data_IF_684141420222
#
_entry.id   IF_684141420222
#
_cell.length_a   1.000
_cell.length_b   1.000
_cell.length_c   1.000
_cell.angle_alpha   90.00
_cell.angle_beta   90.00
_cell.angle_gamma   90.00
#
_symmetry.space_group_name_H-M   'P 1'
#
loop_
_entity.id
_entity.type
_entity.pdbx_description
1 polymer ?
#
# COMPACT_ATOMS: atom_id res chain seq x y z
N UNK A 1 -19.43 17.54 0.59
CA UNK A 1 -18.95 18.08 -0.32
C UNK A 1 -20.26 18.65 -0.94
N UNK A 2 -20.06 17.83 -2.37
CA UNK A 2 -21.45 17.56 -2.98
C UNK A 2 -22.27 17.25 -2.33
N UNK A 3 -23.34 17.26 -2.49
CA UNK A 3 -24.71 16.73 -2.09
C UNK A 3 -25.48 15.80 -2.32
N UNK A 4 -25.23 15.62 -3.78
CA UNK A 4 -25.60 14.65 -4.28
C UNK A 4 -25.27 13.29 -4.72
N UNK A 5 -23.87 12.97 -3.35
CA UNK A 5 -23.29 12.02 -3.62
C UNK A 5 -23.68 11.16 -2.32
N UNK A 6 -24.00 9.86 -2.46
CA UNK A 6 -25.12 8.91 -1.72
C UNK A 6 -24.13 8.31 -0.98
N UNK A 7 -23.30 7.62 -1.79
CA UNK A 7 -21.88 6.78 -1.56
C UNK A 7 -20.53 6.60 -1.77
N UNK A 8 -19.62 6.54 -1.16
CA UNK A 8 -18.02 6.56 -1.45
C UNK A 8 -17.40 4.96 -1.70
N UNK A 9 -16.81 4.45 -2.46
CA UNK A 9 -16.44 3.31 -2.54
C UNK A 9 -15.14 3.29 -2.76
N UNK A 10 -14.49 2.18 -1.88
CA UNK A 10 -12.76 2.54 -2.09
C UNK A 10 -13.00 1.33 -3.59
N UNK A 11 -11.64 1.68 -4.15
CA UNK A 11 -10.63 1.20 -4.89
C UNK A 11 -9.53 1.06 -5.09
N UNK A 12 -9.51 -0.57 -5.89
CA UNK A 12 -8.19 -1.19 -5.47
C UNK A 12 -7.59 -1.62 -7.03
N UNK A 13 -5.78 -1.19 -7.28
CA UNK A 13 -5.63 -1.61 -8.52
C UNK A 13 -4.19 -2.93 -7.56
N UNK A 14 -4.39 -3.59 -7.80
CA UNK A 14 -3.21 -4.62 -7.61
C UNK A 14 -2.57 -4.97 -8.94
N UNK A 15 -0.79 -4.67 -8.41
CA UNK A 15 0.10 -5.70 -9.30
C UNK A 15 0.76 -7.14 -9.00
N UNK A 16 0.55 -7.76 -9.33
CA UNK A 16 1.24 -9.05 -9.09
C UNK A 16 2.29 -9.25 -9.65
N UNK A 17 3.55 -9.64 -8.72
CA UNK A 17 4.87 -9.54 -9.37
C UNK A 17 4.67 -11.15 -8.68
N UNK A 18 5.34 -12.19 -9.94
CA UNK A 18 5.80 -13.47 -9.56
C UNK A 18 7.38 -13.77 -10.81
N UNK A 19 8.03 -14.94 -9.78
CA UNK A 19 8.76 -15.58 -10.96
C UNK A 19 8.18 -17.07 -11.32
N UNK A 20 8.84 -17.18 -12.96
CA UNK A 20 8.56 -18.18 -13.73
C UNK A 20 9.70 -19.36 -13.52
N UNK A 21 9.49 -20.06 -13.18
CA UNK A 21 11.03 -21.26 -13.10
C UNK A 21 10.46 -23.12 -14.39
N UNK A 22 11.47 -23.49 -15.09
CA UNK A 22 11.01 -24.64 -16.17
C UNK A 22 10.80 -25.50 -15.16
N UNK A 23 9.96 -25.73 -15.21
CA UNK A 23 9.01 -27.23 -14.25
C UNK A 23 10.30 -28.32 -14.31
N UNK A 24 11.11 -29.04 -15.15
CA UNK A 24 12.04 -29.87 -14.61
C UNK A 24 13.17 -29.28 -13.56
N UNK A 25 13.45 -28.25 -14.04
CA UNK A 25 14.13 -27.40 -13.14
C UNK A 25 13.76 -27.49 -11.70
N UNK A 26 12.36 -26.88 -11.26
CA UNK A 26 12.00 -26.52 -10.08
C UNK A 26 11.72 -27.69 -9.28
N UNK A 27 11.28 -29.31 -10.16
CA UNK A 27 11.31 -30.35 -9.72
C UNK A 27 12.65 -31.11 -8.82
N UNK A 28 13.51 -30.48 -9.70
CA UNK A 28 14.72 -30.76 -9.41
C UNK A 28 15.40 -30.26 -8.17
N UNK A 29 14.52 -29.36 -7.63
CA UNK A 29 14.43 -28.95 -6.29
C UNK A 29 13.58 -28.99 -5.64
N UNK A 30 14.25 -29.69 -4.31
CA UNK A 30 12.55 -30.50 -3.18
C UNK A 30 12.64 -29.44 -2.24
N UNK A 31 13.52 -28.01 -2.24
CA UNK A 31 13.52 -26.95 -1.13
C UNK A 31 12.34 -25.90 -2.07
N UNK A 32 12.57 -25.63 -3.37
CA UNK A 32 11.38 -25.36 -3.78
C UNK A 32 10.49 -25.29 -4.02
N UNK A 33 10.00 -27.05 -4.20
CA UNK A 33 8.72 -27.30 -4.34
C UNK A 33 7.88 -27.50 -3.13
N UNK A 34 8.66 -27.88 -1.82
CA UNK A 34 8.00 -27.79 -0.54
C UNK A 34 8.05 -26.19 0.41
N UNK A 35 9.12 -25.20 0.25
CA UNK A 35 8.89 -24.12 0.61
C UNK A 35 8.47 -22.86 -0.47
N UNK A 36 7.94 -23.05 -1.95
CA UNK A 36 8.30 -22.26 -2.50
C UNK A 36 9.55 -20.98 -2.98
N UNK A 37 10.63 -21.30 -2.26
CA UNK A 37 12.04 -20.65 -2.18
C UNK A 37 13.22 -21.79 -1.58
N UNK A 38 13.98 -21.11 -2.45
CA UNK A 38 15.55 -21.82 -2.37
C UNK A 38 15.78 -21.77 -0.88
N UNK A 39 16.08 -22.77 -0.38
CA UNK A 39 17.14 -22.73 1.12
C UNK A 39 18.36 -22.40 1.26
N UNK A 40 18.96 -22.88 -0.18
CA UNK A 40 20.42 -23.59 0.00
C UNK A 40 20.61 -22.95 -1.36
N UNK A 41 22.07 -22.48 -1.94
CA UNK A 41 22.42 -22.21 -3.41
C UNK A 41 23.49 -21.41 -3.47
N UNK A 42 24.61 -21.20 -4.17
CA UNK A 42 25.72 -20.44 -4.29
C UNK A 42 24.75 -19.32 -5.24
N UNK A 43 25.18 -17.80 -5.41
CA UNK A 43 24.74 -17.26 -6.28
C UNK A 43 25.06 -17.06 -7.57
N UNK A 44 24.20 -16.95 -8.86
CA UNK A 44 24.89 -17.07 -10.30
C UNK A 44 25.81 -16.18 -10.33
N UNK A 45 26.57 -16.51 -11.69
CA UNK A 45 27.76 -15.71 -11.82
C UNK A 45 27.49 -14.60 -12.67
N UNK A 46 26.30 -14.51 -13.71
CA UNK A 46 25.30 -13.47 -13.76
C UNK A 46 24.36 -13.72 -13.08
N UNK A 47 23.82 -12.35 -12.57
CA UNK A 47 22.52 -12.51 -11.82
C UNK A 47 21.78 -10.60 -11.72
N UNK A 48 21.62 -10.20 -11.28
CA UNK A 48 20.79 -8.75 -11.42
C UNK A 48 21.85 -7.19 -11.68
N UNK A 49 23.37 -7.80 -12.01
CA UNK A 49 24.88 -6.53 -11.61
C UNK A 49 24.43 -5.32 -12.72
N UNK A 50 23.58 -5.91 -13.74
CA UNK A 50 23.25 -4.87 -15.08
C UNK A 50 22.13 -3.93 -15.15
N UNK A 51 21.27 -4.51 -13.75
CA UNK A 51 20.02 -3.36 -14.46
C UNK A 51 19.67 -3.51 -15.91
N UNK A 52 19.41 -4.94 -16.56
CA UNK A 52 19.40 -5.20 -17.84
C UNK A 52 18.26 -5.78 -17.76
N UNK A 53 16.95 -6.12 -17.31
CA UNK A 53 15.76 -7.15 -17.19
C UNK A 53 14.65 -5.84 -17.04
N UNK A 54 14.56 -5.31 -16.56
CA UNK A 54 13.44 -4.31 -16.43
C UNK A 54 13.28 -3.53 -17.64
N UNK A 55 12.17 -3.87 -18.39
CA UNK A 55 11.29 -3.11 -19.76
C UNK A 55 12.39 -4.54 -20.35
N UNK A 56 13.27 -5.32 -20.13
CA UNK A 56 14.08 -6.16 -21.33
C UNK A 56 12.81 -6.65 -22.81
N UNK A 57 13.39 -7.21 -23.15
CA UNK A 57 13.00 -8.11 -24.04
C UNK A 57 12.26 -9.59 -23.09
N UNK A 58 10.70 -10.13 -22.88
CA UNK A 58 10.26 -10.97 -22.62
C UNK A 58 10.61 -11.87 -23.29
N UNK A 59 11.43 -13.35 -22.59
CA UNK A 59 11.48 -14.31 -23.12
C UNK A 59 10.13 -15.01 -23.81
N UNK A 60 10.36 -15.41 -24.95
CA UNK A 60 9.23 -16.59 -25.96
C UNK A 60 8.35 -17.10 -25.24
N UNK A 61 9.03 -17.62 -24.35
CA UNK A 61 8.12 -19.38 -23.57
C UNK A 61 7.53 -18.41 -22.52
N UNK A 62 8.07 -17.38 -21.98
CA UNK A 62 7.23 -16.52 -20.92
C UNK A 62 6.21 -16.00 -21.44
N UNK A 63 6.54 -15.32 -22.69
CA UNK A 63 5.49 -14.39 -23.53
C UNK A 63 4.40 -15.34 -23.87
N UNK A 64 4.38 -16.77 -24.11
CA UNK A 64 3.66 -17.65 -24.73
C UNK A 64 2.60 -17.51 -23.60
N UNK A 65 3.29 -18.18 -22.00
CA UNK A 65 2.46 -18.30 -21.13
C UNK A 65 1.62 -17.58 -20.54
N UNK A 66 1.71 -15.84 -20.62
CA UNK A 66 1.47 -14.58 -20.61
C UNK A 66 0.06 -14.43 -21.00
N UNK A 67 0.40 -14.80 -22.59
CA UNK A 67 -0.82 -14.79 -23.64
C UNK A 67 -2.23 -15.30 -23.11
N UNK A 68 -1.48 -16.84 -23.02
CA UNK A 68 -2.51 -17.85 -22.55
C UNK A 68 -3.12 -17.71 -20.74
N UNK A 69 -2.42 -16.84 -19.55
CA UNK A 69 -3.15 -16.49 -18.57
C UNK A 69 -3.88 -15.14 -18.96
N UNK A 70 -3.63 -14.09 -19.86
CA UNK A 70 -4.28 -13.42 -20.33
C UNK A 70 -5.53 -13.99 -20.88
N UNK A 71 -5.34 -14.29 -21.73
CA UNK A 71 -6.76 -14.89 -22.23
C UNK A 71 -7.68 -16.05 -21.60
N UNK A 72 -7.39 -16.77 -20.19
CA UNK A 72 -8.26 -16.93 -19.69
C UNK A 72 -8.77 -15.79 -18.27
N UNK A 73 -7.86 -14.83 -17.91
CA UNK A 73 -8.19 -13.65 -17.51
C UNK A 73 -9.38 -13.32 -18.25
N UNK A 74 -9.50 -12.88 -19.07
CA UNK A 74 -10.12 -12.12 -19.82
C UNK A 74 -11.90 -13.05 -19.64
N UNK A 75 -11.47 -14.02 -19.90
CA UNK A 75 -12.61 -14.80 -19.98
C UNK A 75 -13.71 -15.28 -18.64
N UNK A 76 -12.64 -15.03 -17.89
CA UNK A 76 -12.99 -15.04 -16.38
C UNK A 76 -13.40 -13.38 -15.30
N UNK A 77 -13.68 -12.48 -16.54
CA UNK A 77 -13.54 -11.11 -16.35
C UNK A 77 -12.71 -10.31 -15.57
N UNK A 78 -11.56 -11.09 -15.48
CA UNK A 78 -10.55 -10.26 -15.22
C UNK A 78 -10.06 -9.13 -15.56
N UNK A 79 -9.77 -7.65 -15.36
CA UNK A 79 -9.68 -6.39 -16.70
C UNK A 79 -7.92 -6.67 -16.60
N UNK A 80 -6.99 -7.77 -17.08
CA UNK A 80 -5.68 -7.73 -16.90
C UNK A 80 -5.30 -6.26 -18.33
N UNK A 81 -4.19 -5.86 -17.94
CA UNK A 81 -3.87 -4.41 -18.48
C UNK A 81 -2.44 -4.07 -19.34
N UNK A 82 -1.60 -4.91 -18.26
CA UNK A 82 -0.30 -4.60 -18.29
C UNK A 82 0.36 -5.65 -17.99
N UNK A 83 1.19 -6.16 -18.58
CA UNK A 83 2.26 -7.33 -18.37
C UNK A 83 3.89 -7.02 -18.37
N UNK A 84 5.19 -7.09 -18.38
CA UNK A 84 5.98 -6.82 -17.80
C UNK A 84 7.42 -7.69 -17.38
N UNK A 85 8.30 -7.58 -18.17
CA UNK A 85 9.58 -8.26 -17.19
C UNK A 85 10.04 -7.60 -15.98
N UNK A 86 10.32 -7.75 -14.76
CA UNK A 86 10.40 -6.98 -13.10
C UNK A 86 12.16 -6.98 -13.45
N UNK A 87 12.91 -6.54 -12.13
CA UNK A 87 14.25 -6.02 -12.61
C UNK A 87 15.24 -7.63 -12.24
N UNK A 88 14.39 -8.67 -11.22
CA UNK A 88 15.66 -9.49 -11.33
C UNK A 88 15.36 -10.88 -12.49
N UNK A 89 16.27 -11.75 -12.80
CA UNK A 89 15.76 -12.72 -13.87
C UNK A 89 14.51 -13.79 -13.62
N UNK A 90 14.02 -13.62 -14.51
CA UNK A 90 12.55 -14.49 -14.88
C UNK A 90 11.70 -13.89 -13.89
N UNK A 91 11.42 -12.73 -13.55
CA UNK A 91 11.06 -12.07 -12.50
C UNK A 91 9.41 -11.15 -13.21
N UNK A 92 8.54 -11.05 -13.41
CA UNK A 92 7.65 -10.78 -14.33
C UNK A 92 6.56 -9.70 -13.29
N UNK A 93 5.81 -8.83 -13.89
CA UNK A 93 4.86 -8.57 -13.27
C UNK A 93 2.92 -8.76 -14.23
N UNK A 94 2.03 -8.75 -13.38
CA UNK A 94 1.04 -8.57 -14.10
C UNK A 94 -0.33 -7.42 -13.35
N UNK A 95 -0.26 -6.61 -14.00
CA UNK A 95 -1.42 -5.52 -12.95
C UNK A 95 -3.00 -5.53 -14.06
N UNK A 96 -4.60 -5.44 -13.53
CA UNK A 96 -5.62 -5.12 -14.19
C UNK A 96 -5.53 -3.85 -14.16
N UNK A 97 -6.55 -3.15 -14.68
CA UNK A 97 -7.56 -1.91 -14.57
C UNK A 97 -8.09 -2.05 -12.93
N UNK A 98 -8.00 -0.55 -12.34
CA UNK A 98 -8.02 -1.16 -10.77
C UNK A 98 -9.96 -1.24 -10.91
N UNK A 99 -10.40 -1.80 -9.88
CA UNK A 99 -11.87 -2.14 -9.69
C UNK A 99 -12.57 -1.18 -7.98
N UNK A 100 -13.28 -1.99 -7.90
CA UNK A 100 -14.21 -1.80 -6.74
C UNK A 100 -13.58 -3.16 -5.43
N UNK A 101 -12.91 -2.25 -4.39
CA UNK A 101 -11.92 -3.28 -3.61
C UNK A 101 -12.48 -4.61 -3.45
N UNK A 102 -13.47 -4.86 -3.04
CA UNK A 102 -14.23 -6.31 -2.96
C UNK A 102 -13.55 -7.04 -4.11
N UNK A 103 -14.11 -6.99 -5.11
CA UNK A 103 -14.36 -7.58 -6.59
C UNK A 103 -12.83 -7.88 -6.68
N UNK A 104 -12.03 -6.49 -6.71
CA UNK A 104 -10.10 -6.50 -7.14
C UNK A 104 -9.50 -7.55 -5.74
N UNK A 105 -9.84 -7.48 -4.88
CA UNK A 105 -9.39 -9.09 -3.97
C UNK A 105 -9.98 -10.32 -4.69
N UNK A 106 -10.87 -10.47 -4.91
CA UNK A 106 -11.64 -11.75 -5.89
C UNK A 106 -11.22 -12.21 -6.56
N UNK A 107 -10.85 -11.18 -7.73
CA UNK A 107 -9.57 -11.34 -8.80
C UNK A 107 -8.60 -11.70 -8.40
N UNK A 108 -7.70 -10.71 -8.13
CA UNK A 108 -6.67 -11.49 -7.08
C UNK A 108 -6.49 -12.67 -7.00
N UNK A 109 -7.21 -13.19 -6.24
CA UNK A 109 -7.28 -14.54 -5.43
C UNK A 109 -7.52 -15.77 -6.67
N UNK A 110 -8.37 -15.11 -7.30
CA UNK A 110 -8.78 -15.77 -8.63
C UNK A 110 -7.57 -16.33 -9.82
N UNK A 111 -6.68 -14.74 -10.03
CA UNK A 111 -5.48 -14.96 -10.94
C UNK A 111 -4.63 -15.76 -10.44
N UNK A 112 -4.29 -15.90 -9.00
CA UNK A 112 -2.94 -16.64 -8.81
C UNK A 112 -3.56 -17.78 -8.77
N UNK A 113 -4.97 -18.25 -8.62
CA UNK A 113 -5.07 -20.13 -9.02
C UNK A 113 -5.05 -20.30 -10.27
N UNK A 114 -5.58 -19.09 -11.19
CA UNK A 114 -5.35 -19.54 -12.94
C UNK A 114 -3.90 -19.60 -13.13
N UNK A 115 -3.21 -18.43 -12.88
CA UNK A 115 -1.60 -18.64 -12.77
C UNK A 115 -1.19 -20.21 -12.94
N UNK A 116 -1.19 -20.28 -11.68
CA UNK A 116 -0.87 -21.97 -11.47
C UNK A 116 -1.07 -22.92 -12.18
N UNK A 117 -2.68 -23.51 -12.82
CA UNK A 117 -3.29 -23.67 -14.25
C UNK A 117 -2.69 -23.88 -15.18
N UNK A 118 -2.24 -22.49 -15.35
CA UNK A 118 -1.73 -22.18 -16.95
C UNK A 118 -0.21 -22.26 -16.98
N UNK A 119 0.33 -22.22 -15.80
CA UNK A 119 2.04 -22.63 -15.72
C UNK A 119 2.14 -23.99 -15.80
N UNK A 120 1.29 -24.95 -15.52
CA UNK A 120 1.23 -26.20 -15.67
C UNK A 120 1.26 -26.56 -16.93
N UNK A 121 0.41 -26.46 -17.60
CA UNK A 121 -0.04 -26.49 -19.01
C UNK A 121 1.33 -26.09 -20.00
N UNK A 122 1.87 -24.75 -19.77
CA UNK A 122 3.51 -24.27 -20.10
C UNK A 122 4.75 -24.85 -19.69
N UNK A 123 4.29 -26.19 -18.98
CA UNK A 123 5.32 -26.93 -17.92
C UNK A 123 6.26 -25.80 -17.50
N UNK A 124 5.99 -24.66 -16.45
CA UNK A 124 6.06 -23.45 -15.96
C UNK A 124 5.77 -23.75 -14.60
N UNK A 125 6.62 -24.14 -13.51
CA UNK A 125 6.89 -23.58 -11.63
C UNK A 125 6.31 -22.05 -11.68
N UNK A 126 5.13 -21.29 -10.95
CA UNK A 126 4.78 -19.91 -10.88
C UNK A 126 5.49 -20.13 -9.09
N UNK A 127 6.21 -18.82 -9.47
CA UNK A 127 6.19 -18.96 -7.89
C UNK A 127 5.92 -17.57 -6.97
N UNK A 128 4.89 -17.35 -6.66
CA UNK A 128 4.31 -16.12 -5.23
C UNK A 128 5.09 -16.05 -3.93
N UNK A 129 6.41 -16.30 -4.05
CA UNK A 129 6.86 -16.39 -2.59
C UNK A 129 7.45 -15.41 -2.69
N UNK A 130 7.53 -14.40 -1.41
CA UNK A 130 8.06 -13.10 -1.63
C UNK A 130 9.78 -12.52 -2.12
N UNK A 131 9.93 -13.91 -1.53
CA UNK A 131 11.80 -13.99 -1.86
C UNK A 131 12.20 -15.36 -1.94
N UNK A 132 11.91 -15.54 -3.53
CA UNK A 132 12.19 -17.45 -3.55
C UNK A 132 13.81 -17.24 -3.78
N UNK A 133 14.62 -16.81 -4.57
CA UNK A 133 15.52 -16.72 -4.46
C UNK A 133 16.50 -15.56 -3.61
N UNK A 134 17.72 -15.96 -2.87
CA UNK A 134 18.72 -15.00 -2.76
C UNK A 134 19.68 -14.36 -3.37
N UNK A 135 19.31 -12.74 -2.67
CA UNK A 135 20.81 -12.04 -3.74
C UNK A 135 20.03 -10.97 -5.25
N UNK A 136 18.65 -11.74 -5.17
CA UNK A 136 18.36 -10.84 -6.52
C UNK A 136 16.48 -9.79 -5.44
N UNK A 137 16.25 -9.38 -6.27
CA UNK A 137 14.64 -8.64 -6.55
C UNK A 137 13.49 -9.70 -5.59
N UNK A 138 12.72 -8.96 -4.44
CA UNK A 138 11.96 -9.71 -4.36
C UNK A 138 10.54 -9.69 -5.21
N UNK A 139 9.49 -10.35 -4.75
CA UNK A 139 8.11 -10.42 -5.36
C UNK A 139 6.97 -9.64 -4.31
N UNK A 140 6.60 -8.19 -4.97
CA UNK A 140 5.52 -7.64 -4.13
C UNK A 140 4.36 -7.77 -5.06
N UNK A 141 3.10 -7.30 -3.86
CA UNK A 141 2.28 -7.06 -4.42
C UNK A 141 1.23 -5.62 -4.08
N UNK A 142 1.55 -4.33 -5.00
CA UNK A 142 1.77 -3.83 -4.87
C UNK A 142 -0.37 -3.26 -4.87
N UNK A 143 -0.68 -2.49 -4.33
CA UNK A 143 -1.77 -1.96 -3.52
C UNK A 143 -2.16 -0.56 -3.83
N UNK A 144 -2.95 -0.45 -5.23
CA UNK A 144 -3.03 0.85 -5.33
C UNK A 144 -4.66 1.32 -4.83
N UNK A 145 -4.89 2.01 -3.86
CA UNK A 145 -5.76 2.19 -3.10
C UNK A 145 -6.11 3.64 -2.94
N UNK A 146 -7.84 3.76 -3.71
CA UNK A 146 -8.47 4.97 -3.84
C UNK A 146 -9.44 4.95 -2.95
N UNK A 147 -10.90 6.50 -3.41
CA UNK A 147 -11.75 6.57 -2.53
C UNK A 147 -12.56 7.06 -3.95
N UNK A 148 -13.77 6.59 -4.47
CA UNK A 148 -14.88 6.78 -5.68
C UNK A 148 -15.94 7.66 -4.97
N UNK A 149 -16.48 9.00 -5.59
CA UNK A 149 -17.65 8.80 -4.94
C UNK A 149 -18.65 7.77 -6.02
N UNK A 150 -19.97 7.75 -5.87
CA UNK A 150 -21.22 7.31 -7.03
C UNK A 150 -21.30 7.93 -7.89
N UNK A 151 -20.25 9.21 -8.07
CA UNK A 151 -21.38 10.69 -9.08
C UNK A 151 -19.80 10.19 -9.70
N UNK A 152 -18.78 9.39 -9.32
CA UNK A 152 -17.30 9.45 -10.34
C UNK A 152 -16.38 10.10 -10.45
N UNK A 153 -16.35 10.87 -8.82
CA UNK A 153 -15.05 11.75 -8.75
C UNK A 153 -13.86 10.74 -7.68
N UNK A 154 -12.99 10.98 -8.12
CA UNK A 154 -11.85 10.48 -7.25
C UNK A 154 -11.78 11.17 -5.86
N UNK A 155 -11.76 10.94 -4.78
CA UNK A 155 -11.73 11.88 -3.80
C UNK A 155 -10.17 12.33 -3.38
N UNK A 156 -9.00 11.53 -3.82
CA UNK A 156 -7.67 11.29 -3.48
C UNK A 156 -7.00 11.61 -4.78
N UNK A 157 -7.82 12.69 -5.86
CA UNK A 157 -7.44 13.26 -7.36
C UNK A 157 -7.54 14.63 -6.69
N UNK A 158 -6.37 15.37 -7.08
CA UNK A 158 -5.51 16.90 -6.68
C UNK A 158 -6.79 17.48 -8.72
N UNK A 159 -7.22 18.55 -8.08
CA UNK A 159 -8.64 19.25 -8.98
C UNK A 159 -8.51 20.73 -9.04
N UNK A 160 -8.48 21.32 -10.06
CA UNK A 160 -8.67 22.80 -10.02
C UNK A 160 -9.45 24.08 -9.59
N UNK A 161 -10.09 23.90 -8.90
CA UNK A 161 -11.15 24.30 -8.57
C UNK A 161 -10.65 24.56 -6.41
N UNK A 162 -10.70 25.56 -5.78
CA UNK A 162 -10.11 25.75 -4.16
C UNK A 162 -11.52 24.79 -3.65
N UNK A 163 -12.64 24.41 -3.96
CA UNK A 163 -13.57 23.75 -3.10
C UNK A 163 -12.94 22.25 -3.37
N UNK A 164 -13.27 21.60 -4.88
CA UNK A 164 -12.54 20.39 -4.88
C UNK A 164 -11.37 20.32 -3.90
N UNK A 165 -10.17 21.00 -4.36
CA UNK A 165 -9.10 20.74 -3.94
C UNK A 165 -8.96 20.56 -2.10
N UNK A 166 -10.44 21.26 -1.39
CA UNK A 166 -10.27 21.50 0.10
C UNK A 166 -11.12 19.42 0.38
N UNK A 167 -11.52 19.44 -0.56
CA UNK A 167 -12.02 17.95 -0.51
C UNK A 167 -10.95 17.09 -0.64
N UNK A 168 -10.00 16.91 -1.55
CA UNK A 168 -9.24 16.11 -1.73
C UNK A 168 -7.90 16.61 -0.61
N UNK A 169 -8.04 17.82 0.09
CA UNK A 169 -6.88 18.02 1.08
C UNK A 169 -7.44 16.98 2.09
N UNK A 170 -8.71 17.04 2.84
CA UNK A 170 -9.53 16.81 3.48
C UNK A 170 -9.16 15.15 3.86
N UNK A 171 -9.68 14.29 2.39
CA UNK A 171 -9.16 12.90 2.25
C UNK A 171 -8.04 12.79 2.74
N UNK A 172 -7.33 13.32 1.75
CA UNK A 172 -5.44 13.33 1.69
C UNK A 172 -4.47 13.39 3.02
N UNK A 173 -5.45 14.31 3.85
CA UNK A 173 -4.68 14.38 5.03
C UNK A 173 -5.65 13.51 6.10
N UNK A 174 -6.34 12.57 6.25
CA UNK A 174 -7.17 12.19 6.98
C UNK A 174 -6.63 10.48 6.46
N UNK A 175 -6.22 10.37 5.30
CA UNK A 175 -5.49 8.96 4.96
C UNK A 175 -4.10 9.12 5.40
N UNK A 176 -3.23 10.17 5.70
CA UNK A 176 -1.68 10.43 6.16
C UNK A 176 -2.09 10.41 7.55
N UNK A 177 -3.27 11.05 8.70
CA UNK A 177 -3.57 11.20 9.89
C UNK A 177 -3.51 9.15 10.24
N UNK A 178 -4.63 8.83 9.62
CA UNK A 178 -5.16 7.13 9.62
C UNK A 178 -3.75 6.48 10.18
N UNK A 179 -2.91 6.58 8.63
CA UNK A 179 -1.58 5.58 8.82
C UNK A 179 -0.92 6.08 9.97
N UNK A 180 -0.26 7.32 10.43
CA UNK A 180 0.32 8.07 11.11
C UNK A 180 -0.46 7.13 12.71
N UNK A 181 -1.56 7.07 13.21
CA UNK A 181 -1.45 6.81 14.13
C UNK A 181 -1.55 5.16 14.14
N UNK A 182 -2.17 4.53 13.23
CA UNK A 182 -2.45 3.05 13.21
C UNK A 182 -0.96 2.34 12.63
N UNK A 183 0.58 2.75 12.37
CA UNK A 183 1.32 2.49 11.47
C UNK A 183 2.05 1.20 11.80
N UNK A 184 1.59 0.79 13.08
CA UNK A 184 1.91 -0.57 13.86
C UNK A 184 1.22 -1.60 13.20
N UNK A 185 -0.20 -1.45 13.15
CA UNK A 185 -1.18 -2.14 12.95
C UNK A 185 -0.90 -2.41 11.15
N UNK A 186 -0.91 -1.57 10.18
CA UNK A 186 -0.46 -1.69 9.05
C UNK A 186 0.45 -2.51 8.76
N UNK A 187 1.46 -2.22 9.30
CA UNK A 187 3.05 -3.41 9.84
C UNK A 187 2.57 -4.81 9.97
N UNK A 188 1.76 -4.87 10.81
CA UNK A 188 0.85 -6.55 10.86
C UNK A 188 0.32 -6.69 10.32
N UNK A 189 -0.64 -5.91 9.14
CA UNK A 189 -1.58 -6.38 8.24
C UNK A 189 -0.65 -7.76 6.87
N UNK A 190 0.25 -6.94 6.81
CA UNK A 190 1.45 -7.51 5.92
C UNK A 190 2.31 -8.16 6.23
N UNK A 191 2.14 -9.18 7.50
CA UNK A 191 3.30 -9.83 8.37
C UNK A 191 3.38 -11.17 7.91
N UNK A 192 4.18 -11.42 7.23
CA UNK A 192 4.04 -13.18 7.01
C UNK A 192 5.69 -13.59 6.73
N UNK A 193 5.93 -14.92 7.32
CA UNK A 193 7.15 -15.78 7.09
C UNK A 193 8.01 -14.76 6.01
N UNK A 194 7.15 -15.17 4.88
CA UNK A 194 8.23 -15.24 3.74
C UNK A 194 7.96 -13.62 3.30
N UNK A 195 7.43 -12.53 3.66
CA UNK A 195 7.82 -11.27 3.26
C UNK A 195 8.60 -10.49 4.12
N UNK A 196 9.19 -11.28 5.45
CA UNK A 196 10.27 -10.75 6.41
C UNK A 196 11.88 -11.23 5.73
N UNK A 197 11.69 -11.85 4.44
CA UNK A 197 12.91 -12.35 3.92
C UNK A 197 13.07 -11.30 2.62
N UNK A 198 11.77 -10.16 2.29
CA UNK A 198 11.71 -9.67 1.95
C UNK A 198 11.69 -7.82 2.01
N UNK A 199 11.34 -7.82 2.60
CA UNK A 199 11.21 -6.24 3.39
C UNK A 199 12.59 -5.65 3.66
N UNK A 200 13.06 -4.60 3.65
CA UNK A 200 14.29 -3.71 3.64
C UNK A 200 15.54 -4.03 2.44
N UNK A 201 15.22 -4.06 1.55
CA UNK A 201 16.04 -4.63 0.58
C UNK A 201 15.33 -4.70 -1.11
N UNK A 202 16.42 -4.26 -2.18
CA UNK A 202 15.93 -4.60 -3.72
C UNK A 202 14.71 -4.10 -3.67
N UNK A 203 14.73 -2.74 -3.46
CA UNK A 203 13.46 -2.20 -3.72
C UNK A 203 11.95 -2.15 -3.04
N UNK A 204 11.91 -3.50 -2.14
CA UNK A 204 11.38 -3.79 -1.26
C UNK A 204 10.87 -2.71 0.34
N UNK A 205 10.38 -2.16 0.33
CA UNK A 205 10.59 -1.06 1.36
C UNK A 205 10.71 -2.03 2.79
N UNK A 206 11.53 -0.85 3.66
CA UNK A 206 11.65 -1.30 5.32
C UNK A 206 10.51 -1.70 5.87
N UNK A 207 10.08 -2.04 7.18
CA UNK A 207 9.70 -2.61 8.28
C UNK A 207 8.79 -1.58 8.47
N UNK A 208 9.66 -0.42 8.58
CA UNK A 208 9.61 1.36 9.08
C UNK A 208 8.17 1.47 8.13
N UNK A 209 6.84 2.05 8.68
CA UNK A 209 5.88 2.72 7.80
C UNK A 209 5.96 3.95 7.82
N UNK A 210 6.25 4.49 5.96
CA UNK A 210 5.69 6.01 6.63
C UNK A 210 5.80 5.88 5.59
N UNK A 211 5.33 7.08 5.07
CA UNK A 211 4.46 8.09 4.22
C UNK A 211 4.79 8.72 3.05
N UNK A 212 5.41 8.24 1.75
CA UNK A 212 5.78 9.05 0.93
C UNK A 212 4.84 9.97 0.23
N UNK A 213 4.66 11.69 0.24
CA UNK A 213 3.86 12.88 -0.93
C UNK A 213 4.33 13.43 -1.67
N UNK A 214 5.75 13.38 -2.00
CA UNK A 214 6.62 13.96 -2.79
C UNK A 214 7.00 15.50 -2.54
N UNK A 215 7.67 16.38 -2.87
CA UNK A 215 8.20 17.28 -2.65
C UNK A 215 7.15 18.90 -2.35
N UNK A 216 6.10 18.38 -3.74
CA UNK A 216 5.14 19.67 -3.56
C UNK A 216 3.72 19.26 -2.51
N UNK A 217 3.88 18.65 -3.11
CA UNK A 217 2.65 18.71 -1.65
C UNK A 217 3.15 18.73 -0.30
N UNK A 218 4.52 18.09 0.02
CA UNK A 218 5.39 18.52 1.29
C UNK A 218 5.21 19.81 1.27
N UNK A 219 5.31 20.56 0.62
CA UNK A 219 5.14 22.31 0.43
C UNK A 219 4.34 22.93 0.43
N UNK A 220 2.93 21.98 0.30
CA UNK A 220 1.50 22.61 0.21
C UNK A 220 0.70 22.45 1.73
N UNK A 221 1.66 21.43 2.62
CA UNK A 221 1.30 21.40 3.83
C UNK A 221 2.12 21.95 4.69
N UNK A 222 3.33 22.42 4.28
CA UNK A 222 4.08 23.40 5.23
C UNK A 222 3.87 24.77 4.94
N UNK A 223 3.15 24.88 4.06
CA UNK A 223 1.90 26.10 3.91
C UNK A 223 0.75 26.23 4.78
N UNK A 224 0.10 25.22 4.83
CA UNK A 224 -0.99 25.08 5.28
C UNK A 224 -1.26 25.37 6.85
N UNK A 225 0.09 24.61 7.04
CA UNK A 225 0.44 24.69 8.67
C UNK A 225 0.61 25.99 9.17
N UNK A 226 1.62 26.84 8.35
CA UNK A 226 1.85 28.04 8.43
C UNK A 226 0.38 29.22 8.94
N UNK A 227 -0.27 29.01 8.16
CA UNK A 227 -2.28 29.69 8.78
C UNK A 227 -2.47 30.02 10.11
N UNK A 228 -3.01 31.38 10.06
CA UNK A 228 -3.59 31.66 11.18
C UNK A 228 -4.53 30.97 12.48
N UNK A 229 -4.45 30.56 13.51
CA UNK A 229 -5.43 29.83 14.52
C UNK A 229 -6.74 30.41 14.10
N UNK A 230 -7.93 29.59 14.08
CA UNK A 230 -9.73 30.15 14.42
C UNK A 230 -9.88 30.95 13.01
N UNK A 231 -10.43 31.93 13.37
CA UNK A 231 -11.11 32.73 12.40
C UNK A 231 -10.36 33.31 11.45
N UNK A 232 -10.30 33.07 10.27
CA UNK A 232 -9.56 33.56 9.48
C UNK A 232 -9.73 34.94 8.89
N UNK A 233 -8.92 35.86 8.62
CA UNK A 233 -9.78 37.31 8.12
C UNK A 233 -10.31 37.25 6.66
N UNK A 234 -10.92 37.97 5.88
CA UNK A 234 -11.38 37.87 4.42
C UNK A 234 -9.92 38.12 3.48
N UNK A 235 -8.95 38.53 3.67
CA UNK A 235 -7.71 38.09 3.27
C UNK A 235 -7.00 37.09 3.06
N UNK A 236 -6.85 36.71 4.38
CA UNK A 236 -6.28 35.41 4.72
C UNK A 236 -6.80 33.87 4.22
N UNK A 237 -8.36 34.06 3.88
CA UNK A 237 -9.37 33.19 3.18
C UNK A 237 -8.60 33.61 1.77
N UNK A 238 -9.10 34.87 1.20
CA UNK A 238 -8.63 34.81 -0.48
C UNK A 238 -7.43 34.09 -0.43
N UNK A 239 -6.33 34.50 0.23
CA UNK A 239 -4.63 33.91 -0.01
C UNK A 239 -4.70 32.46 -0.19
N UNK A 240 -5.55 32.32 1.20
CA UNK A 240 -5.52 30.46 1.27
C UNK A 240 -6.39 29.98 0.08
N UNK A 241 -7.26 30.75 -0.44
CA UNK A 241 -8.04 29.54 -1.88
C UNK A 241 -7.79 30.08 -2.62
N UNK A 242 -7.17 31.25 -2.97
CA UNK A 242 -6.43 31.59 -4.35
C UNK A 242 -4.66 30.61 -4.88
N UNK A 243 -4.31 31.31 -3.46
CA UNK A 243 -2.87 30.36 -3.53
C UNK A 243 -2.31 29.88 -3.36
N UNK A 244 -2.96 29.38 -2.20
CA UNK A 244 -2.39 27.53 -1.66
C UNK A 244 -3.66 26.25 -1.70
N UNK A 245 -4.44 26.76 -2.13
CA UNK A 245 -5.36 25.33 -2.16
C UNK A 245 -6.11 25.68 -3.86
N UNK A 246 -6.00 26.67 -4.29
CA UNK A 246 -6.03 27.04 -6.04
C UNK A 246 -4.79 26.93 -6.84
N UNK A 247 -3.46 26.35 -5.74
CA UNK A 247 -2.38 26.26 -6.45
C UNK A 247 -1.70 24.93 -6.43
N UNK A 248 -2.71 23.98 -5.92
CA UNK A 248 -2.25 22.10 -5.85
C UNK A 248 -2.13 22.02 -7.20
N UNK A 249 -0.48 21.80 -7.64
CA UNK A 249 -0.52 21.35 -9.26
C UNK A 249 -1.33 19.95 -9.69
N UNK A 250 -1.34 20.05 -11.35
CA UNK A 250 -1.49 18.85 -11.32
C UNK A 250 -0.23 17.83 -11.57
N UNK A 251 -0.11 16.77 -9.88
CA UNK A 251 0.24 16.13 -10.00
C UNK A 251 0.78 14.99 -11.13
N UNK A 252 1.61 15.54 -12.04
CA UNK A 252 1.92 14.45 -13.26
C UNK A 252 2.37 13.22 -12.57
N UNK A 253 1.87 11.85 -12.75
CA UNK A 253 1.76 10.79 -12.33
C UNK A 253 3.24 10.37 -12.70
N UNK A 254 3.92 10.85 -13.30
CA UNK A 254 5.83 9.86 -13.36
C UNK A 254 6.49 10.28 -12.58
N UNK A 255 6.32 12.02 -12.12
CA UNK A 255 7.37 12.49 -11.51
C UNK A 255 7.56 12.45 -9.87
N UNK A 256 6.88 11.88 -9.84
CA UNK A 256 6.57 11.16 -7.57
C UNK A 256 7.01 9.60 -8.07
N UNK A 257 7.19 8.59 -8.32
CA UNK A 257 7.20 7.37 -8.33
C UNK A 257 9.01 6.69 -7.95
N UNK A 258 9.69 8.19 -8.29
CA UNK A 258 11.17 8.03 -8.05
C UNK A 258 11.74 7.34 -6.64
N UNK A 259 10.80 7.39 -6.06
CA UNK A 259 11.40 6.79 -4.49
C UNK A 259 10.81 5.24 -4.16
N UNK A 260 11.44 4.29 -4.74
CA UNK A 260 10.16 3.06 -4.34
C UNK A 260 10.62 2.45 -3.29
N UNK A 261 11.57 3.12 -2.18
CA UNK A 261 12.06 2.86 -1.08
C UNK A 261 10.75 3.18 0.24
N UNK A 262 9.68 3.88 -0.15
CA UNK A 262 8.71 4.08 1.03
C UNK A 262 7.64 2.87 0.85
N UNK A 263 7.20 2.77 1.88
CA UNK A 263 6.34 1.76 2.11
C UNK A 263 4.83 2.08 1.68
N UNK A 264 4.29 3.41 1.82
CA UNK A 264 3.02 3.81 1.48
C UNK A 264 3.28 5.30 0.50
N UNK A 265 3.00 5.22 -0.59
CA UNK A 265 3.66 6.20 -1.41
C UNK A 265 2.29 6.68 -2.12
N UNK A 266 2.41 8.50 -2.01
CA UNK A 266 0.88 8.95 -2.86
C UNK A 266 1.33 9.28 -4.47
N UNK A 267 0.68 8.53 -5.58
CA UNK A 267 0.94 8.40 -7.01
C UNK A 267 0.44 9.09 -7.51
N UNK A 268 0.51 10.23 -7.26
CA UNK A 268 -0.73 11.04 -8.01
C UNK A 268 -2.04 11.53 -7.70
N UNK A 269 -2.68 10.42 -7.66
CA UNK A 269 -4.45 10.36 -7.55
C UNK A 269 -4.44 9.42 -6.79
N UNK A 270 -3.99 8.76 -6.00
CA UNK A 270 -4.62 7.16 -5.37
C UNK A 270 -3.07 6.94 -4.26
N UNK A 271 -3.06 6.06 -3.18
CA UNK A 271 -1.94 5.59 -2.39
C UNK A 271 -1.63 4.51 -3.07
N UNK A 272 -0.29 4.22 -2.93
CA UNK A 272 0.09 3.05 -2.99
C UNK A 272 1.01 2.36 -2.12
N UNK A 273 0.43 0.73 -1.42
CA UNK A 273 0.95 0.32 -0.14
C UNK A 273 2.11 -1.01 -0.68
N UNK A 274 3.10 -0.47 -0.78
CA UNK A 274 3.84 -1.59 -1.40
C UNK A 274 4.57 -2.84 -0.64
N UNK A 275 4.38 -2.32 0.77
CA UNK A 275 4.64 -3.17 1.48
C UNK A 275 4.19 -4.35 1.05
N UNK A 276 3.42 -4.92 0.89
CA UNK A 276 2.53 -5.78 0.60
C UNK A 276 3.09 -7.21 0.08
N UNK A 277 2.83 -8.44 0.22
CA UNK A 277 3.72 -9.72 -0.13
C UNK A 277 2.95 -9.96 -1.30
N UNK A 278 3.93 -10.66 -2.87
CA UNK A 278 3.34 -11.25 -3.49
C UNK A 278 2.26 -12.35 -3.23
N UNK A 279 2.79 -13.06 -2.23
CA UNK A 279 1.52 -14.31 -1.72
C UNK A 279 0.45 -14.04 -1.05
N UNK A 280 0.31 -12.65 -0.92
CA UNK A 280 -0.59 -12.68 0.39
C UNK A 280 -1.84 -11.85 0.02
N UNK A 281 -3.05 -12.25 0.73
CA UNK A 281 -4.25 -11.72 0.27
C UNK A 281 -4.56 -10.46 0.62
N UNK A 282 -4.95 -9.58 -0.97
CA UNK A 282 -4.49 -8.38 -0.34
C UNK A 282 -6.07 -7.62 0.66
N UNK A 283 -7.02 -8.28 0.98
CA UNK A 283 -8.04 -8.78 2.18
C UNK A 283 -7.37 -8.10 3.30
N UNK A 284 -6.21 -8.94 3.71
CA UNK A 284 -5.86 -7.91 5.13
C UNK A 284 -5.84 -7.04 5.34
N UNK A 285 -4.61 -6.20 3.72
CA UNK A 285 -4.00 -4.93 4.40
C UNK A 285 -5.52 -4.26 3.76
N UNK A 286 -6.56 -4.21 3.06
CA UNK A 286 -7.33 -3.67 2.74
C UNK A 286 -8.56 -3.42 3.91
N UNK A 287 -8.51 -4.35 4.48
CA UNK A 287 -9.62 -4.32 5.57
C UNK A 287 -9.19 -3.47 7.04
N UNK A 288 -7.90 -3.75 6.99
CA UNK A 288 -6.61 -2.61 8.19
C UNK A 288 -7.10 -1.25 7.48
N UNK A 289 -6.28 -0.73 6.44
CA UNK A 289 -6.48 0.17 5.65
C UNK A 289 -7.70 1.22 5.61
N UNK A 290 -8.78 0.27 5.05
CA UNK A 290 -10.26 0.97 4.83
C UNK A 290 -10.80 1.38 6.45
N UNK A 291 -10.33 0.21 7.16
CA UNK A 291 -11.44 0.33 8.81
C UNK A 291 -10.32 1.46 9.41
N UNK A 292 -8.99 1.67 9.12
CA UNK A 292 -8.46 2.96 10.08
C UNK A 292 -8.66 4.51 9.48
N UNK A 293 -9.01 4.36 8.25
CA UNK A 293 -9.24 5.80 7.05
C UNK A 293 -10.90 5.87 7.54
N UNK A 294 -11.19 4.92 7.47
CA UNK A 294 -12.96 5.35 7.82
C UNK A 294 -13.45 5.45 9.30
N UNK A 295 -12.40 5.17 10.23
CA UNK A 295 -12.62 5.62 12.03
C UNK A 295 -11.61 7.25 11.47
N UNK A 296 -10.66 7.51 11.19
CA UNK A 296 -10.29 8.82 11.08
C UNK A 296 -11.30 9.54 10.51
N UNK A 297 -11.79 9.08 9.55
CA UNK A 297 -13.05 10.16 8.69
C UNK A 297 -14.62 10.39 9.74
N UNK A 298 -14.86 9.86 10.64
CA UNK A 298 -15.74 9.51 11.52
C UNK A 298 -14.93 10.64 12.70
N UNK A 299 -14.09 10.75 12.99
CA UNK A 299 -13.46 11.41 14.33
C UNK A 299 -13.37 13.02 13.50
N UNK A 300 -12.75 12.97 12.30
CA UNK A 300 -12.68 13.99 11.89
C UNK A 300 -13.89 14.87 11.55
N UNK A 301 -15.52 14.27 11.40
CA UNK A 301 -16.78 14.76 11.24
C UNK A 301 -16.85 15.12 12.56
N UNK A 302 -17.15 14.52 13.72
CA UNK A 302 -16.61 15.27 15.08
C UNK A 302 -16.16 16.17 15.35
N UNK A 303 -15.19 16.38 15.03
CA UNK A 303 -13.99 17.64 15.38
C UNK A 303 -14.77 18.61 14.45
N UNK A 304 -14.51 18.47 13.30
CA UNK A 304 -15.42 19.85 12.67
C UNK A 304 -16.79 19.96 12.87
N UNK A 305 -17.85 19.39 13.26
CA UNK A 305 -18.86 19.81 13.72
C UNK A 305 -18.73 20.83 15.27
N UNK A 306 -17.98 19.87 15.74
CA UNK A 306 -17.72 20.83 17.34
C UNK A 306 -17.30 22.06 16.95
N UNK A 307 -16.36 22.55 16.09
CA UNK A 307 -16.04 23.47 15.75
C UNK A 307 -17.22 24.84 15.22
N UNK A 308 -17.91 24.16 14.09
CA UNK A 308 -19.13 24.98 13.67
C UNK A 308 -20.23 24.81 14.77
N UNK A 309 -20.54 24.22 15.84
CA UNK A 309 -21.49 24.09 16.56
C UNK A 309 -20.92 25.14 17.90
N UNK A 310 -19.62 25.01 18.22
CA UNK A 310 -19.17 25.32 19.90
C UNK A 310 -18.24 26.49 19.25
N UNK A 311 -17.81 26.82 18.52
CA UNK A 311 -16.95 28.16 17.84
C UNK A 311 -17.77 29.01 17.10
N UNK A 312 -18.80 28.81 16.45
CA UNK A 312 -19.43 29.32 15.50
C UNK A 312 -18.76 29.75 13.73
N UNK A 313 -17.65 28.52 13.47
CA UNK A 313 -16.82 28.71 12.55
C UNK A 313 -18.06 28.20 11.23
N UNK A 314 -17.41 28.99 9.99
CA UNK A 314 -17.90 28.68 8.55
C UNK A 314 -17.35 27.26 9.04
N UNK A 315 -18.30 26.44 7.93
CA UNK A 315 -17.78 24.90 7.78
C UNK A 315 -16.77 24.71 6.66
N UNK A 316 -16.16 25.85 6.05
CA UNK A 316 -14.59 25.68 5.26
C UNK A 316 -13.40 25.78 6.14
N UNK A 317 -13.73 26.94 7.46
CA UNK A 317 -13.12 27.28 8.11
C UNK A 317 -12.25 26.16 9.33
N UNK A 318 -13.88 25.88 9.86
CA UNK A 318 -13.82 24.31 10.74
C UNK A 318 -12.98 23.32 10.08
N UNK A 319 -13.28 22.89 8.66
CA UNK A 319 -12.47 21.84 8.13
C UNK A 319 -10.96 22.42 8.00
N UNK A 320 -10.50 23.82 7.68
CA UNK A 320 -9.22 24.14 7.48
C UNK A 320 -8.33 23.57 8.83
N UNK A 321 -9.21 24.21 9.86
CA UNK A 321 -8.60 24.16 11.48
C UNK A 321 -7.90 23.09 12.00
N UNK A 322 -9.03 21.68 11.53
CA UNK A 322 -8.87 20.88 12.01
C UNK A 322 -7.40 19.99 11.03
N UNK A 323 -8.03 20.12 9.40
CA UNK A 323 -6.55 19.90 9.07
C UNK A 323 -5.20 20.48 9.40
N UNK A 324 -5.20 21.23 9.61
CA UNK A 324 -3.42 21.99 10.02
C UNK A 324 -3.17 21.18 11.06
N UNK A 325 -4.18 20.97 12.52
CA UNK A 325 -3.77 20.11 13.23
C UNK A 325 -3.05 18.72 13.07
N UNK A 326 -3.85 18.43 11.91
CA UNK A 326 -3.86 16.90 11.82
C UNK A 326 -2.46 17.07 10.80
N UNK A 327 -2.07 18.14 10.23
CA UNK A 327 -1.03 18.13 9.46
C UNK A 327 0.50 18.28 10.65
N UNK A 328 -0.10 19.49 11.89
CA UNK A 328 0.76 18.84 12.63
C UNK A 328 1.37 17.78 13.79
N UNK A 329 0.31 16.83 13.57
CA UNK A 329 0.88 15.67 14.27
C UNK A 329 1.09 14.44 13.33
N UNK A 330 0.91 15.01 12.10
CA UNK A 330 1.39 13.86 11.29
C UNK A 330 3.00 13.44 10.33
N UNK A 331 3.62 14.75 10.93
CA UNK A 331 4.83 15.31 10.65
C UNK A 331 5.99 13.75 10.59
N UNK A 332 5.86 13.20 12.14
CA UNK A 332 6.24 12.19 12.21
C UNK A 332 6.31 11.08 11.13
N UNK A 333 5.27 10.83 10.42
CA UNK A 333 4.89 9.66 9.47
C UNK A 333 5.40 10.02 7.78
N UNK A 334 6.17 11.28 7.54
CA UNK A 334 6.05 11.41 6.61
C UNK A 334 6.96 11.82 6.02
N UNK A 335 8.26 11.05 4.74
CA UNK A 335 8.98 10.88 4.87
C UNK A 335 9.59 10.75 3.23
N UNK A 336 10.59 12.00 3.33
CA UNK A 336 10.74 11.71 1.51
C UNK A 336 12.43 11.28 0.91
N UNK A 337 12.94 11.09 1.63
CA UNK A 337 14.27 10.13 1.81
C UNK A 337 14.34 8.76 1.64
N UNK A 338 15.75 8.32 1.20
CA UNK A 338 16.07 7.14 1.04
C UNK A 338 15.64 6.18 2.30
N UNK A 339 14.60 5.14 2.28
CA UNK A 339 14.15 4.12 3.42
C UNK A 339 15.23 3.31 4.01
N UNK A 340 16.53 3.00 3.21
CA UNK A 340 17.08 1.84 3.16
C UNK A 340 18.40 2.29 4.44
N UNK A 341 18.39 4.37 4.47
CA UNK A 341 19.65 4.16 5.47
C UNK A 341 19.37 4.34 6.60
N UNK A 342 20.79 3.91 7.02
CA UNK A 342 20.79 3.99 8.78
C UNK A 342 20.49 5.05 9.21
N UNK A 343 20.63 5.99 8.71
CA UNK A 343 20.04 7.61 9.00
C UNK A 343 18.55 7.72 8.90
N UNK A 344 17.74 7.47 8.09
CA UNK A 344 16.25 6.90 8.24
C UNK A 344 16.01 5.78 9.06
N UNK A 345 16.65 4.83 9.82
CA UNK A 345 16.22 3.95 11.35
C UNK A 345 16.42 4.74 12.11
N UNK A 346 17.51 5.64 12.36
CA UNK A 346 17.98 6.64 13.40
C UNK A 346 16.47 7.57 13.62
N UNK A 347 16.58 7.89 12.53
CA UNK A 347 15.28 9.66 12.52
C UNK A 347 14.35 9.20 12.92
N UNK A 348 13.74 7.78 12.40
CA UNK A 348 12.84 7.17 12.41
C UNK A 348 12.08 6.89 13.85
N UNK A 349 13.12 6.18 14.31
CA UNK A 349 13.33 5.46 16.08
C UNK A 349 13.27 6.91 17.26
N UNK A 350 13.97 8.28 16.46
CA UNK A 350 13.51 9.16 17.43
C UNK A 350 12.39 9.94 17.10
N UNK A 351 11.69 9.88 15.89
CA UNK A 351 10.38 10.65 15.58
C UNK A 351 9.18 9.23 16.27
N UNK A 352 9.74 8.39 16.58
CA UNK A 352 8.45 7.82 17.55
C UNK A 352 7.70 6.39 16.49
N UNK A 353 8.92 6.35 15.39
CA UNK A 353 7.79 5.16 14.80
C UNK A 353 8.58 3.86 15.12
N UNK A 354 7.56 3.12 14.65
CA UNK A 354 7.90 1.20 15.02
C UNK A 354 9.35 0.74 13.24
N UNK A 355 9.52 -0.15 14.20
CA UNK A 355 10.44 -1.03 13.64
C UNK A 355 10.27 -2.15 13.55
N UNK A 356 9.24 -3.64 13.28
CA UNK A 356 9.35 -4.65 14.03
C UNK A 356 9.55 -5.58 12.73
N UNK A 357 10.92 -5.78 12.51
CA UNK A 357 11.58 -6.72 11.54
C UNK A 357 11.08 -7.39 11.44
N UNK A 358 10.23 -8.58 12.20
CA UNK A 358 9.89 -9.54 12.13
C UNK A 358 8.64 -9.84 12.53
N UNK A 359 7.96 -10.92 11.90
CA UNK A 359 6.23 -11.33 11.63
C UNK A 359 5.88 -11.31 13.17
N UNK A 360 6.59 -12.32 14.25
CA UNK A 360 5.89 -12.23 15.69
C UNK A 360 5.66 -10.99 16.22
N UNK A 361 7.12 -10.33 16.27
CA UNK A 361 6.62 -8.55 16.91
C UNK A 361 5.80 -8.05 16.48
N UNK A 362 5.41 -8.55 14.95
CA UNK A 362 5.11 -6.99 14.21
C UNK A 362 3.37 -7.60 14.72
N UNK A 363 3.01 -8.94 14.90
CA UNK A 363 1.74 -8.96 15.02
C UNK A 363 0.86 -8.66 16.40
N UNK A 364 1.73 -8.85 17.28
CA UNK A 364 1.30 -8.03 18.57
C UNK A 364 0.60 -6.88 18.05
N UNK A 365 0.84 -5.85 17.49
CA UNK A 365 -0.35 -4.77 17.08
C UNK A 365 -1.65 -5.40 16.93
N UNK A 366 -1.73 -6.53 16.80
CA UNK A 366 -3.43 -6.75 15.88
C UNK A 366 -3.82 -7.30 17.58
N UNK A 367 -3.59 -7.88 18.88
CA UNK A 367 -3.71 -7.88 19.93
C UNK A 367 -3.99 -6.39 20.88
N UNK A 368 -3.17 -5.53 20.66
CA UNK A 368 -2.57 -4.41 21.23
C UNK A 368 -4.68 -3.65 21.49
N UNK A 369 -4.42 -2.92 22.59
CA UNK A 369 -5.89 -2.31 22.83
C UNK A 369 -6.51 -1.20 21.46
N UNK A 370 -5.66 -0.71 21.39
CA UNK A 370 -5.57 -0.18 20.22
C UNK A 370 -6.16 -0.67 19.14
N UNK A 371 -6.03 -1.70 18.77
CA UNK A 371 -6.30 -2.44 17.57
C UNK A 371 -7.68 -3.08 17.83
N UNK A 372 -7.91 -3.87 18.78
CA UNK A 372 -9.04 -4.17 19.25
C UNK A 372 -10.21 -3.21 19.67
N UNK A 373 -9.75 -2.08 19.86
CA UNK A 373 -10.88 -0.90 20.46
C UNK A 373 -11.09 -0.32 18.98
N UNK A 374 -10.64 -0.55 18.23
CA UNK A 374 -10.96 0.21 16.28
C UNK A 374 -12.02 -0.56 16.23
N UNK A 375 -11.56 -1.89 15.61
CA UNK A 375 -12.22 -2.95 15.21
C UNK A 375 -13.60 -3.26 16.18
N UNK A 376 -13.76 -3.34 16.94
CA UNK A 376 -14.84 -2.98 17.91
C UNK A 376 -15.75 -1.94 18.00
N UNK A 377 -15.26 -1.04 17.55
CA UNK A 377 -15.99 0.31 17.46
C UNK A 377 -16.39 0.73 15.71
N UNK A 378 -15.52 0.11 14.72
CA UNK A 378 -15.86 0.19 13.79
C UNK A 378 -17.23 -0.65 13.41
N UNK A 379 -17.01 -1.94 14.24
CA UNK A 379 -18.05 -2.88 14.16
C UNK A 379 -17.80 -3.98 12.58
N UNK A 380 -16.27 -4.61 12.76
CA UNK A 380 -15.40 -5.19 11.85
C UNK A 380 -15.08 -6.73 12.01
N UNK A 381 -14.45 -6.47 13.55
CA UNK A 381 -14.26 -8.08 13.98
C UNK A 381 -14.00 -7.32 15.43
N UNK A 382 -14.89 -8.46 16.56
CA UNK A 382 -14.88 -8.35 17.73
C UNK A 382 -13.43 -8.96 18.53
N UNK A 383 -13.17 -9.16 19.90
CA UNK A 383 -12.20 -9.42 20.49
C UNK A 383 -11.75 -10.76 19.99
N UNK A 384 -12.83 -12.03 20.00
CA UNK A 384 -12.64 -12.94 19.88
C UNK A 384 -12.07 -13.61 18.43
N UNK A 385 -12.48 -12.52 17.42
CA UNK A 385 -11.86 -13.00 16.12
C UNK A 385 -10.69 -12.21 15.65
N UNK A 386 -10.22 -11.57 17.05
CA UNK A 386 -8.95 -10.33 16.62
C UNK A 386 -8.02 -11.72 16.86
N UNK A 387 -8.18 -11.89 18.50
CA UNK A 387 -7.00 -12.79 18.96
C UNK A 387 -6.90 -14.24 18.42
N UNK A 388 -8.50 -14.68 17.41
CA UNK A 388 -7.87 -15.93 16.99
C UNK A 388 -7.21 -16.04 15.95
N UNK A 389 -7.25 -14.97 14.81
CA UNK A 389 -6.25 -14.45 14.00
C UNK A 389 -5.02 -13.85 13.75
N UNK A 390 -4.84 -13.34 15.38
CA UNK A 390 -3.57 -13.46 15.80
C UNK A 390 -2.96 -14.94 16.02
N UNK A 391 -3.61 -15.80 16.85
CA UNK A 391 -3.19 -16.85 16.77
C UNK A 391 -2.87 -17.94 15.63
N UNK A 392 -3.84 -18.12 14.87
CA UNK A 392 -3.85 -18.66 13.35
C UNK A 392 -2.29 -18.11 12.78
N UNK A 393 -2.25 -16.88 12.45
CA UNK A 393 -1.01 -15.96 11.91
C UNK A 393 0.29 -16.72 12.63
N UNK A 394 0.60 -16.70 13.78
CA UNK A 394 1.26 -17.44 14.19
C UNK A 394 1.77 -18.78 14.70
N UNK A 395 0.80 -19.29 14.30
CA UNK A 395 0.49 -20.68 13.98
C UNK A 395 1.40 -20.48 12.70
N UNK A 396 0.91 -19.91 11.73
CA UNK A 396 1.48 -20.10 10.37
C UNK A 396 2.70 -19.77 10.22
N UNK A 397 3.25 -18.78 10.91
CA UNK A 397 5.12 -18.35 10.95
C UNK A 397 5.49 -19.54 11.20
N UNK A 398 4.96 -20.20 12.34
CA UNK A 398 5.79 -21.31 13.31
C UNK A 398 5.94 -22.55 12.39
N UNK A 399 4.59 -22.78 11.61
CA UNK A 399 4.69 -23.96 10.78
C UNK A 399 5.76 -23.62 9.22
N UNK A 400 5.47 -22.36 9.01
CA UNK A 400 6.78 -22.33 7.42
C UNK A 400 7.89 -22.14 7.89
N UNK A 401 8.34 -21.74 9.08
CA UNK A 401 9.56 -21.60 9.78
C UNK A 401 10.64 -23.25 9.84
N UNK A 402 9.56 -24.05 10.60
CA UNK A 402 9.51 -25.26 10.77
C UNK A 402 9.79 -26.16 9.67
N UNK A 403 8.67 -25.92 8.46
CA UNK A 403 9.54 -26.41 7.41
C UNK A 403 10.33 -25.79 7.07
N UNK A 404 10.98 -24.92 6.92
CA UNK A 404 12.35 -24.66 6.19
C UNK A 404 13.08 -25.00 7.17
N UNK A 405 13.23 -25.74 8.29
CA UNK A 405 14.14 -25.82 9.17
C UNK A 405 14.27 -27.37 9.35
N UNK A 406 13.26 -28.19 8.73
CA UNK A 406 13.61 -29.57 8.98
C UNK A 406 14.14 -30.09 7.60
#
# INVERSE_FOLDING_TARGET
FDKNVKKVTATLGWEQEYFLVDSALANSRPDILMTGRTLLGHTSAKGQQLDDHYFGSIPTRALTYMRDLEQECMLLGIPVKTRHNEVAPNQFELAPIFEETNLAVDHNCLLMDVMQKVGERHHLKVLLHEKPFKGVNGSGKHNNWSLATDTGVNLLGPSKTPMSNLQFLAFFINTIKAVNDYETLLRAAIATASNDHRLGANEAPPAIISVFIGEQLTKVLAELEGVTDGKLSPEEKTDLKLNVVGKIPEVILDNTDRNRTSPFAFTGNKFEFRAVGSSANCSNAMTTLNTIVAKQLKDFKIEVDALIENKGLKKDEAIFNVLREYIKVSKKILFEGDGYSDAWEKEAAKRGLSNFKTTPEALKARVSKQALDLFSEMGILNHIEMEARYEIELEEYTKKIQIEGR
#
